data_IF_726912987937
#
_entry.id   IF_726912987937
#
_cell.length_a   1.000
_cell.length_b   1.000
_cell.length_c   1.000
_cell.angle_alpha   90.00
_cell.angle_beta   90.00
_cell.angle_gamma   90.00
#
_symmetry.space_group_name_H-M   'P 1'
#
loop_
_entity.id
_entity.type
_entity.pdbx_description
1 polymer ?
#
# COMPACT_ATOMS: atom_id res chain seq x y z
N UNK A 1 -21.10 32.28 29.53
CA UNK A 1 -22.06 31.85 28.71
C UNK A 1 -22.11 32.82 27.19
N UNK A 2 -22.31 32.59 26.05
CA UNK A 2 -22.98 33.36 25.01
C UNK A 2 -23.94 34.12 25.22
N UNK A 3 -24.11 35.65 25.37
CA UNK A 3 -25.72 36.01 25.58
C UNK A 3 -26.46 36.15 24.35
N UNK A 4 -28.11 36.25 24.89
CA UNK A 4 -29.13 35.73 23.29
C UNK A 4 -28.96 36.84 22.23
N UNK A 5 -28.26 38.34 22.79
CA UNK A 5 -27.86 39.32 21.79
C UNK A 5 -26.65 38.53 20.96
N UNK A 6 -25.41 38.38 21.33
CA UNK A 6 -24.45 38.13 20.85
C UNK A 6 -24.92 36.62 19.84
N UNK A 7 -25.50 35.79 20.43
CA UNK A 7 -25.61 34.36 19.45
C UNK A 7 -26.58 35.11 18.37
N UNK A 8 -28.22 36.33 18.56
CA UNK A 8 -28.74 36.24 17.23
C UNK A 8 -27.62 37.40 16.60
N UNK A 9 -26.72 38.36 16.90
CA UNK A 9 -25.86 39.00 15.72
C UNK A 9 -24.99 37.84 15.70
N UNK A 10 -24.39 36.65 15.84
CA UNK A 10 -23.72 35.89 14.96
C UNK A 10 -24.69 34.89 14.27
N UNK A 11 -25.82 34.55 14.57
CA UNK A 11 -26.69 34.10 13.53
C UNK A 11 -26.93 35.41 12.40
N UNK A 12 -26.74 36.56 12.51
CA UNK A 12 -27.30 37.41 11.49
C UNK A 12 -26.19 37.74 10.82
N UNK A 13 -24.83 37.74 11.27
CA UNK A 13 -23.95 37.46 10.41
C UNK A 13 -23.94 36.32 9.10
N UNK A 14 -24.01 35.45 9.72
CA UNK A 14 -23.65 34.16 9.25
C UNK A 14 -25.09 33.84 8.21
N UNK A 15 -26.07 34.66 8.23
CA UNK A 15 -27.16 34.10 7.31
C UNK A 15 -26.92 35.59 6.37
N UNK A 16 -26.47 36.07 6.57
CA UNK A 16 -26.07 37.42 5.50
C UNK A 16 -24.79 36.79 4.78
N UNK A 17 -23.92 36.12 5.34
CA UNK A 17 -22.94 35.39 5.00
C UNK A 17 -23.10 34.42 3.81
N UNK A 18 -24.05 33.65 4.07
CA UNK A 18 -24.56 32.64 3.65
C UNK A 18 -25.66 32.92 2.32
N UNK A 19 -26.40 34.10 2.64
CA UNK A 19 -27.01 34.82 0.97
C UNK A 19 -26.31 35.53 0.10
N UNK A 20 -25.31 36.15 0.96
CA UNK A 20 -23.97 36.71 0.21
C UNK A 20 -23.14 35.33 -0.88
N UNK A 21 -22.98 34.11 -0.17
CA UNK A 21 -22.67 32.39 -0.58
C UNK A 21 -23.60 32.05 -1.93
N UNK A 22 -24.67 32.55 -1.48
CA UNK A 22 -25.90 31.99 -2.51
C UNK A 22 -25.84 32.50 -3.80
N UNK A 23 -25.73 33.98 -3.82
CA UNK A 23 -26.07 35.08 -4.88
C UNK A 23 -24.75 35.09 -5.74
N UNK A 24 -23.58 34.40 -4.93
CA UNK A 24 -22.32 34.46 -5.52
C UNK A 24 -22.28 33.00 -6.19
N UNK A 25 -23.06 32.00 -5.79
CA UNK A 25 -23.39 30.95 -6.87
C UNK A 25 -24.26 30.78 -8.10
N UNK A 26 -24.99 31.67 -7.78
CA UNK A 26 -26.15 32.00 -8.44
C UNK A 26 -25.75 32.70 -9.65
N UNK A 27 -24.73 33.60 -10.04
CA UNK A 27 -24.06 34.41 -10.94
C UNK A 27 -23.26 33.04 -11.70
N UNK A 28 -22.63 32.63 -10.76
CA UNK A 28 -21.99 30.67 -11.33
C UNK A 28 -22.67 30.27 -12.14
N UNK A 29 -23.89 30.22 -12.11
CA UNK A 29 -25.03 29.03 -12.57
C UNK A 29 -24.75 29.37 -14.09
N UNK A 30 -23.90 28.96 -14.72
CA UNK A 30 -23.69 28.75 -15.90
C UNK A 30 -24.65 27.33 -16.44
N UNK A 31 -25.99 27.43 -16.90
CA UNK A 31 -26.77 26.72 -17.40
C UNK A 31 -26.18 25.03 -17.88
N UNK A 32 -27.03 24.32 -17.51
CA UNK A 32 -26.22 23.02 -18.16
C UNK A 32 -27.39 22.68 -19.41
N UNK A 33 -26.82 23.70 -20.48
CA UNK A 33 -26.32 23.55 -22.19
C UNK A 33 -26.04 22.41 -22.83
N UNK A 34 -26.71 21.39 -22.45
CA UNK A 34 -26.70 19.71 -22.83
C UNK A 34 -26.75 19.74 -24.46
N UNK A 35 -27.03 20.70 -25.55
CA UNK A 35 -27.04 21.50 -26.85
C UNK A 35 -25.51 21.49 -27.01
N UNK A 36 -25.03 22.23 -27.09
CA UNK A 36 -23.48 22.35 -28.36
C UNK A 36 -22.27 21.34 -27.35
N UNK A 37 -21.46 21.64 -28.66
CA UNK A 37 -19.96 20.77 -28.64
C UNK A 37 -19.40 21.71 -27.98
N UNK A 38 -19.68 21.76 -26.39
CA UNK A 38 -18.69 22.72 -25.94
C UNK A 38 -16.93 22.20 -25.89
N UNK A 39 -16.54 23.38 -26.71
CA UNK A 39 -15.03 23.57 -26.94
C UNK A 39 -14.26 22.91 -25.83
N UNK A 40 -13.40 22.01 -26.40
CA UNK A 40 -11.85 21.10 -25.51
C UNK A 40 -11.46 22.26 -24.65
N UNK A 41 -10.74 21.84 -23.62
CA UNK A 41 -10.21 22.78 -22.71
C UNK A 41 -8.60 22.73 -22.97
N UNK A 42 -8.15 22.03 -24.34
CA UNK A 42 -6.67 21.60 -25.09
C UNK A 42 -7.25 22.91 -26.28
N UNK A 43 -5.66 23.66 -25.99
CA UNK A 43 -5.58 24.22 -27.30
C UNK A 43 -5.24 23.32 -28.76
N UNK A 44 -4.94 24.49 -29.81
CA UNK A 44 -4.95 23.57 -31.11
C UNK A 44 -4.13 22.61 -31.23
N UNK A 45 -2.84 23.39 -30.79
CA UNK A 45 -1.96 22.54 -30.34
C UNK A 45 -1.43 21.12 -29.82
N UNK A 46 -2.02 21.04 -28.76
CA UNK A 46 -2.38 19.73 -28.38
C UNK A 46 -3.12 18.84 -29.38
N UNK A 47 -4.91 19.08 -29.82
CA UNK A 47 -5.21 18.91 -30.83
C UNK A 47 -4.59 18.19 -32.02
N UNK A 48 -4.00 19.01 -32.68
CA UNK A 48 -3.47 18.78 -33.57
C UNK A 48 -2.27 18.17 -33.69
N UNK A 49 -1.43 17.52 -32.72
CA UNK A 49 -0.15 17.32 -32.48
C UNK A 49 -0.43 15.78 -32.97
N UNK A 50 0.64 15.19 -34.01
CA UNK A 50 0.75 14.06 -34.05
C UNK A 50 0.81 13.25 -33.35
N UNK A 51 0.34 11.70 -33.75
CA UNK A 51 0.22 10.57 -32.39
C UNK A 51 1.37 10.19 -33.22
N UNK A 52 2.68 9.83 -32.42
CA UNK A 52 4.14 8.79 -32.93
C UNK A 52 3.29 7.20 -33.57
N UNK A 53 3.92 7.18 -34.39
CA UNK A 53 3.55 5.60 -35.22
C UNK A 53 3.62 4.39 -34.29
N UNK A 54 4.31 4.63 -33.63
CA UNK A 54 4.50 3.43 -32.22
C UNK A 54 4.15 3.63 -31.00
N UNK A 55 3.49 4.98 -31.06
CA UNK A 55 2.67 5.24 -28.94
C UNK A 55 1.67 3.86 -29.39
N UNK A 56 1.64 3.70 -27.68
CA UNK A 56 0.96 2.81 -27.18
C UNK A 56 0.25 3.39 -25.90
N UNK A 57 -1.27 4.14 -25.92
CA UNK A 57 -2.06 4.63 -24.93
C UNK A 57 -1.80 3.55 -23.67
N UNK A 58 -1.60 4.31 -22.48
CA UNK A 58 -0.85 3.51 -20.85
C UNK A 58 -2.24 2.72 -20.48
N UNK A 59 -2.15 1.39 -20.55
CA UNK A 59 -3.31 0.77 -19.88
C UNK A 59 -3.56 1.09 -18.43
N UNK A 60 -4.30 2.05 -18.03
CA UNK A 60 -4.73 2.49 -16.84
C UNK A 60 -6.39 2.04 -16.28
N UNK A 61 -6.60 2.11 -15.01
CA UNK A 61 -8.00 1.64 -14.75
C UNK A 61 -8.68 3.25 -14.74
N UNK A 62 -9.44 3.55 -15.13
CA UNK A 62 -10.49 4.79 -15.53
C UNK A 62 -10.24 5.41 -13.64
N UNK A 63 -9.96 6.65 -13.74
CA UNK A 63 -9.96 7.34 -12.27
C UNK A 63 -11.59 8.20 -12.60
N UNK A 64 -12.34 7.78 -11.67
CA UNK A 64 -13.92 8.58 -11.56
C UNK A 64 -13.58 9.60 -10.40
N UNK A 65 -12.35 9.72 -9.50
CA UNK A 65 -12.24 10.45 -8.30
C UNK A 65 -12.12 9.99 -7.31
N UNK A 66 -12.39 9.08 -6.95
CA UNK A 66 -11.91 7.93 -5.94
C UNK A 66 -10.79 7.64 -4.97
N UNK A 67 -9.90 8.13 -6.17
CA UNK A 67 -8.66 7.58 -5.54
C UNK A 67 -7.54 9.07 -5.44
N UNK A 68 -6.18 8.71 -4.66
CA UNK A 68 -5.10 9.80 -4.60
C UNK A 68 -5.17 10.59 -5.82
N UNK A 69 -5.18 11.55 -6.14
CA UNK A 69 -4.74 12.15 -7.25
C UNK A 69 -3.26 12.23 -7.51
N UNK A 70 -2.52 12.04 -6.53
CA UNK A 70 -0.90 11.97 -6.88
C UNK A 70 -0.39 10.95 -7.18
N UNK A 71 -0.49 9.47 -6.61
CA UNK A 71 -0.55 8.18 -6.97
C UNK A 71 -0.77 7.63 -7.94
N UNK A 72 -2.24 8.36 -8.59
CA UNK A 72 -2.48 8.23 -10.47
C UNK A 72 -1.86 8.84 -11.11
N UNK A 73 -1.11 10.23 -10.95
CA UNK A 73 -0.48 10.87 -11.82
C UNK A 73 0.73 10.13 -11.80
N UNK A 74 1.61 9.67 -10.53
CA UNK A 74 2.84 8.77 -10.72
C UNK A 74 2.59 7.94 -11.43
N UNK A 75 1.92 6.48 -11.21
CA UNK A 75 1.86 5.86 -12.24
C UNK A 75 1.37 6.11 -13.57
N UNK A 76 0.81 7.12 -14.18
CA UNK A 76 0.66 7.62 -14.88
C UNK A 76 2.01 8.37 -15.78
N UNK A 77 2.62 8.98 -15.08
CA UNK A 77 4.09 9.39 -15.88
C UNK A 77 5.57 8.36 -15.72
N UNK A 78 4.92 7.37 -14.61
CA UNK A 78 5.57 6.18 -14.89
C UNK A 78 5.28 5.24 -15.67
N UNK A 79 4.09 5.08 -16.81
CA UNK A 79 4.07 4.49 -17.75
C UNK A 79 4.04 4.91 -19.45
N UNK A 80 4.37 6.30 -19.17
CA UNK A 80 3.98 7.55 -20.44
C UNK A 80 5.95 7.93 -20.73
N UNK A 81 6.86 7.86 -19.57
CA UNK A 81 7.83 8.40 -19.68
C UNK A 81 8.74 8.01 -20.68
N UNK A 82 8.46 6.16 -20.55
CA UNK A 82 9.45 5.01 -21.16
C UNK A 82 9.04 5.53 -22.80
N UNK A 83 8.33 6.51 -23.18
CA UNK A 83 7.43 6.43 -24.42
C UNK A 83 7.97 7.68 -25.06
N UNK A 84 8.85 8.81 -24.66
CA UNK A 84 9.47 10.12 -24.98
C UNK A 84 8.39 11.10 -25.56
N UNK A 85 7.37 10.61 -25.08
CA UNK A 85 6.40 11.93 -25.79
C UNK A 85 5.96 12.56 -25.42
N UNK A 86 5.73 13.84 -26.20
CA UNK A 86 5.04 15.15 -25.95
C UNK A 86 4.74 15.86 -24.84
N UNK A 87 4.45 16.77 -24.46
CA UNK A 87 3.49 17.29 -23.63
C UNK A 87 1.62 17.10 -24.18
N UNK A 88 1.63 17.16 -25.04
CA UNK A 88 0.51 17.04 -26.25
C UNK A 88 -0.43 16.07 -26.13
N UNK A 89 0.84 14.80 -26.47
CA UNK A 89 0.27 13.09 -26.81
C UNK A 89 0.10 12.85 -24.81
N UNK A 90 1.06 13.54 -24.09
CA UNK A 90 0.51 13.26 -22.17
C UNK A 90 -0.89 13.65 -22.27
N UNK A 91 -0.76 15.03 -22.18
CA UNK A 91 -2.52 15.57 -22.26
C UNK A 91 -3.54 14.39 -22.94
N UNK A 92 -3.43 13.99 -24.12
CA UNK A 92 -4.39 13.33 -24.66
C UNK A 92 -4.80 12.22 -24.06
N UNK A 93 -3.40 11.08 -23.89
CA UNK A 93 -3.51 10.30 -23.55
C UNK A 93 -4.10 10.61 -21.89
N UNK A 94 -3.50 11.47 -20.82
CA UNK A 94 -4.58 11.58 -19.70
C UNK A 94 -6.12 11.52 -19.86
N UNK A 95 -6.22 12.21 -20.59
CA UNK A 95 -7.85 12.40 -20.64
C UNK A 95 -8.75 11.46 -20.98
N UNK A 96 -8.43 10.41 -21.47
CA UNK A 96 -8.90 9.02 -21.87
C UNK A 96 -9.54 7.97 -20.83
N UNK A 97 -8.21 8.82 -19.79
CA UNK A 97 -8.79 7.61 -18.32
C UNK A 97 -9.51 8.39 -17.26
N UNK A 98 -10.15 9.52 -17.85
CA UNK A 98 -11.25 10.21 -16.80
C UNK A 98 -12.60 9.18 -17.10
N UNK A 99 -13.12 9.01 -16.33
CA UNK A 99 -14.80 8.63 -16.12
C UNK A 99 -15.21 9.38 -14.97
N UNK A 100 -16.64 8.88 -14.85
CA UNK A 100 -17.79 9.67 -13.51
C UNK A 100 -17.30 11.11 -12.95
N UNK A 101 -16.99 11.61 -12.21
CA UNK A 101 -16.78 12.69 -11.59
C UNK A 101 -15.60 14.09 -12.43
N UNK A 102 -14.36 13.00 -12.34
CA UNK A 102 -13.22 13.00 -13.33
C UNK A 102 -13.66 14.03 -15.04
N UNK A 103 -14.66 12.71 -15.16
CA UNK A 103 -14.70 13.20 -16.70
C UNK A 103 -15.67 14.92 -16.70
N UNK A 104 -16.54 14.49 -16.13
CA UNK A 104 -17.64 16.07 -15.51
C UNK A 104 -16.85 17.36 -15.04
N UNK A 105 -15.70 16.76 -14.29
CA UNK A 105 -14.69 18.10 -13.79
C UNK A 105 -14.24 18.28 -15.37
N UNK A 106 -13.45 17.45 -16.24
CA UNK A 106 -12.87 17.73 -17.13
C UNK A 106 -13.55 18.90 -18.31
N UNK A 107 -15.28 18.15 -18.30
CA UNK A 107 -16.10 19.33 -19.13
C UNK A 107 -16.47 20.10 -18.86
N UNK A 108 -16.18 20.69 -17.18
CA UNK A 108 -15.94 22.22 -16.80
C UNK A 108 -14.85 23.38 -17.10
N UNK A 109 -13.82 22.66 -17.59
CA UNK A 109 -13.08 23.35 -17.68
C UNK A 109 -12.95 24.50 -18.64
N UNK A 110 -12.85 25.87 -18.48
CA UNK A 110 -13.11 26.39 -19.54
C UNK A 110 -11.79 26.24 -20.97
N UNK A 111 -13.16 26.94 -22.34
CA UNK A 111 -12.53 26.55 -23.17
C UNK A 111 -10.75 26.68 -23.31
N UNK A 112 -9.97 25.97 -24.54
CA UNK A 112 -8.25 26.34 -24.81
C UNK A 112 -7.66 26.92 -23.63
N UNK A 113 -7.84 26.69 -22.40
CA UNK A 113 -7.30 26.56 -21.13
C UNK A 113 -5.93 26.10 -20.20
N UNK A 114 -5.49 24.79 -20.97
CA UNK A 114 -4.59 23.72 -21.30
C UNK A 114 -4.01 23.39 -22.52
N UNK A 115 -2.36 23.94 -22.58
CA UNK A 115 -1.49 23.66 -23.44
C UNK A 115 -0.50 22.84 -23.12
N UNK A 116 -0.40 22.97 -21.54
CA UNK A 116 0.95 21.89 -21.59
C UNK A 116 0.30 20.89 -20.70
N UNK A 117 1.03 19.69 -20.39
CA UNK A 117 0.70 18.36 -19.27
C UNK A 117 0.83 18.93 -17.86
N UNK A 118 1.66 19.76 -18.07
CA UNK A 118 2.09 20.42 -16.41
C UNK A 118 0.47 21.17 -15.86
N UNK A 119 -0.31 21.85 -16.44
CA UNK A 119 -1.17 22.85 -16.39
C UNK A 119 -2.30 21.61 -16.23
N UNK A 120 -2.46 20.53 -16.96
CA UNK A 120 -3.21 19.41 -16.66
C UNK A 120 -3.68 18.67 -15.38
N UNK A 121 -2.10 18.44 -15.13
CA UNK A 121 -1.39 17.54 -13.95
C UNK A 121 -2.13 18.48 -12.64
N UNK A 122 -1.44 19.91 -12.23
CA UNK A 122 -1.73 20.53 -12.08
C UNK A 122 -2.97 21.06 -11.59
N UNK A 123 -4.12 21.29 -12.33
CA UNK A 123 -5.55 21.36 -12.40
C UNK A 123 -6.22 20.05 -11.58
N UNK A 124 -6.03 18.86 -12.09
CA UNK A 124 -6.25 18.01 -11.93
C UNK A 124 -6.17 17.56 -9.89
N UNK A 125 -4.56 17.55 -9.90
CA UNK A 125 -4.28 17.45 -8.86
C UNK A 125 -5.19 18.67 -7.43
N UNK A 126 -5.54 19.74 -8.24
CA UNK A 126 -6.12 20.94 -7.22
C UNK A 126 -7.30 20.70 -6.74
N UNK A 127 -7.94 19.89 -8.21
CA UNK A 127 -9.67 19.76 -7.84
C UNK A 127 -9.64 18.43 -7.04
N UNK A 128 -8.90 17.43 -7.03
CA UNK A 128 -8.95 16.17 -6.49
C UNK A 128 -8.36 16.03 -4.79
N UNK A 129 -7.63 16.99 -4.87
CA UNK A 129 -6.82 17.15 -3.55
C UNK A 129 -7.37 16.84 -2.55
N UNK A 130 -8.33 17.96 -2.60
CA UNK A 130 -9.13 19.23 -1.90
C UNK A 130 -10.81 17.87 -1.26
N UNK A 131 -10.65 16.87 -2.00
CA UNK A 131 -11.84 16.20 -1.36
C UNK A 131 -12.02 14.63 -1.03
N UNK A 132 -10.86 13.92 -0.96
CA UNK A 132 -10.64 12.52 -1.07
C UNK A 132 -9.48 12.23 -0.82
N UNK A 133 -8.57 12.48 0.22
CA UNK A 133 -7.50 12.35 0.55
C UNK A 133 -7.56 12.82 2.08
N UNK A 134 -8.63 12.85 3.03
CA UNK A 134 -8.45 12.39 4.45
C UNK A 134 -7.51 11.97 4.94
N UNK A 135 -6.18 12.37 4.98
CA UNK A 135 -4.43 11.50 5.46
C UNK A 135 -5.10 11.40 6.90
N UNK A 136 -5.11 9.61 6.76
CA UNK A 136 -5.40 9.57 8.40
C UNK A 136 -4.70 9.64 9.55
N UNK A 137 -5.19 10.27 10.44
CA UNK A 137 -4.72 11.27 11.81
C UNK A 137 -3.67 9.83 12.32
N UNK A 138 -2.88 10.43 13.18
CA UNK A 138 -2.19 9.70 13.99
C UNK A 138 -3.12 8.69 14.80
N UNK A 139 -4.19 9.30 15.65
CA UNK A 139 -4.96 8.79 16.34
C UNK A 139 -5.66 7.29 15.73
N UNK A 140 -5.71 7.80 13.96
CA UNK A 140 -6.28 6.09 13.25
C UNK A 140 -5.84 4.84 13.56
N UNK A 141 -4.29 4.98 13.86
CA UNK A 141 -3.63 4.03 14.39
C UNK A 141 -3.97 3.49 15.74
N UNK A 142 -4.83 4.05 16.31
CA UNK A 142 -5.32 3.40 17.73
C UNK A 142 -6.29 2.74 17.57
N UNK A 143 -7.34 2.87 16.32
CA UNK A 143 -8.28 1.80 16.23
C UNK A 143 -7.75 0.21 15.35
N UNK A 144 -6.51 0.38 14.94
CA UNK A 144 -5.31 -0.68 14.69
C UNK A 144 -5.36 -1.81 15.77
N UNK A 145 -6.12 -2.28 16.25
CA UNK A 145 -5.74 -3.35 16.91
C UNK A 145 -5.95 -4.67 16.59
N UNK A 146 -5.10 -5.74 16.94
CA UNK A 146 -5.09 -7.27 16.85
C UNK A 146 -6.31 -8.04 16.58
N UNK A 147 -6.82 -8.44 15.94
CA UNK A 147 -8.30 -8.93 15.91
C UNK A 147 -8.51 -10.79 16.48
N UNK A 148 -9.50 -11.16 17.00
CA UNK A 148 -9.46 -12.56 17.38
C UNK A 148 -9.49 -13.84 16.50
N UNK A 149 -8.05 -14.44 16.54
CA UNK A 149 -7.80 -15.20 15.11
C UNK A 149 -6.71 -14.45 14.35
N UNK A 150 -6.47 -13.44 14.27
CA UNK A 150 -4.92 -12.83 13.58
C UNK A 150 -3.72 -13.41 13.84
N UNK A 151 -2.99 -13.23 12.82
CA UNK A 151 -1.88 -14.28 13.63
C UNK A 151 -0.71 -12.70 13.80
N UNK A 152 0.45 -12.59 14.80
CA UNK A 152 1.39 -11.03 14.88
C UNK A 152 1.59 -10.72 13.51
N UNK A 153 2.16 -11.88 12.46
CA UNK A 153 2.76 -11.50 10.99
C UNK A 153 1.43 -10.37 10.85
N UNK A 154 0.21 -11.03 10.40
CA UNK A 154 -0.66 -10.03 9.60
C UNK A 154 -0.80 -9.23 9.95
N UNK A 155 -0.92 -9.08 11.70
CA UNK A 155 -1.06 -7.37 12.21
C UNK A 155 -0.38 -6.94 12.25
N UNK A 156 0.99 -7.36 11.82
CA UNK A 156 2.30 -6.13 11.55
C UNK A 156 2.29 -5.68 10.58
N UNK A 157 1.62 -6.43 9.26
CA UNK A 157 1.69 -6.19 8.13
C UNK A 157 0.77 -4.62 7.82
N UNK A 158 -0.62 -5.36 8.39
CA UNK A 158 -1.72 -4.54 8.48
C UNK A 158 -1.19 -3.35 9.44
N UNK A 159 -0.70 -2.95 10.56
CA UNK A 159 -0.37 -1.71 10.91
C UNK A 159 0.46 -1.27 10.18
N UNK A 160 1.50 -1.62 9.64
CA UNK A 160 2.04 -0.78 8.64
C UNK A 160 2.12 -0.16 7.72
N UNK A 161 0.42 -0.92 6.81
CA UNK A 161 0.53 -0.44 5.36
C UNK A 161 -0.92 0.50 5.83
N UNK A 162 -1.32 0.67 7.32
CA UNK A 162 -2.11 1.50 7.53
C UNK A 162 -1.21 2.85 8.46
N UNK A 163 -0.32 2.96 9.14
CA UNK A 163 1.16 3.99 9.41
C UNK A 163 1.12 4.83 8.10
N UNK A 164 1.50 3.66 6.73
CA UNK A 164 2.03 4.52 5.42
C UNK A 164 1.00 5.28 5.07
N UNK A 165 -0.19 5.55 5.42
CA UNK A 165 -1.43 6.10 4.94
C UNK A 165 -1.57 7.39 5.77
N UNK A 166 -1.29 7.53 7.02
CA UNK A 166 -0.83 8.20 7.80
C UNK A 166 -0.49 9.29 8.01
N UNK A 167 -0.85 10.77 8.66
CA UNK A 167 0.36 12.00 7.86
C UNK A 167 0.71 12.73 9.78
N UNK A 168 2.29 12.40 9.38
CA UNK A 168 3.13 12.91 10.77
C UNK A 168 2.67 12.22 11.68
N UNK A 169 2.97 10.84 11.85
CA UNK A 169 3.02 10.08 13.00
C UNK A 169 4.31 10.45 13.62
N UNK A 170 4.43 10.32 15.17
CA UNK A 170 5.74 10.27 15.46
C UNK A 170 6.27 8.60 16.12
N UNK A 171 7.49 8.19 16.32
CA UNK A 171 7.97 7.11 16.93
C UNK A 171 7.31 6.81 17.89
N UNK A 172 7.12 7.37 18.63
CA UNK A 172 6.24 7.38 20.25
C UNK A 172 4.97 6.87 19.79
N UNK A 173 4.41 7.53 19.06
CA UNK A 173 2.95 7.22 18.49
C UNK A 173 2.53 6.40 17.73
N UNK A 174 3.52 5.86 17.14
CA UNK A 174 3.38 4.49 16.33
C UNK A 174 3.83 3.33 17.41
N UNK A 175 4.56 3.46 18.36
CA UNK A 175 5.11 2.60 18.72
C UNK A 175 4.35 2.48 20.46
N UNK A 176 3.57 3.62 20.75
CA UNK A 176 2.11 3.51 21.93
C UNK A 176 0.96 2.90 21.29
N UNK A 177 0.16 3.04 19.79
CA UNK A 177 -0.73 2.18 19.52
C UNK A 177 -0.76 1.34 18.85
N UNK A 178 0.96 1.10 18.20
CA UNK A 178 1.04 -0.79 18.20
C UNK A 178 1.34 -1.35 19.12
N UNK A 179 1.60 -0.92 20.32
CA UNK A 179 1.90 -1.92 21.74
C UNK A 179 0.86 -1.81 22.67
N UNK A 180 -0.48 -0.52 22.41
CA UNK A 180 -1.60 -1.46 22.62
C UNK A 180 -2.54 -1.65 22.02
N UNK A 181 -2.27 -2.33 20.50
CA UNK A 181 -3.00 -2.98 19.49
C UNK A 181 -2.70 -4.30 19.60
N UNK A 182 -1.69 -4.80 19.86
CA UNK A 182 -1.59 -6.13 20.65
C UNK A 182 -2.63 -7.07 21.12
N UNK A 183 -2.79 -8.42 20.89
CA UNK A 183 -4.03 -8.91 21.76
C UNK A 183 -2.73 -9.64 22.79
N UNK A 184 -1.82 -10.23 22.75
CA UNK A 184 -0.77 -10.70 23.86
C UNK A 184 -0.08 -9.69 25.19
N UNK A 185 -0.77 -9.43 25.92
CA UNK A 185 -0.05 -8.20 26.81
C UNK A 185 1.14 -8.51 27.71
N UNK A 186 1.60 -9.96 27.70
CA UNK A 186 2.65 -10.16 28.09
C UNK A 186 4.01 -10.15 26.74
N UNK A 187 3.56 -10.28 25.57
CA UNK A 187 4.38 -10.09 24.22
C UNK A 187 4.34 -8.41 24.02
N UNK A 188 3.31 -7.41 24.65
CA UNK A 188 3.77 -6.26 24.55
C UNK A 188 4.27 -5.36 26.03
N UNK A 189 4.44 -5.96 27.28
CA UNK A 189 5.39 -5.70 28.51
C UNK A 189 6.56 -6.75 27.84
N UNK A 190 6.66 -7.35 27.36
CA UNK A 190 8.15 -7.48 26.61
C UNK A 190 8.76 -6.65 25.53
N UNK A 191 8.19 -6.06 24.80
CA UNK A 191 8.76 -5.10 23.90
C UNK A 191 8.91 -3.58 24.77
N UNK A 192 8.06 -3.47 25.25
CA UNK A 192 8.10 -1.98 26.10
C UNK A 192 9.39 -2.03 27.22
N UNK A 193 9.66 -2.92 27.52
CA UNK A 193 10.96 -3.60 28.73
C UNK A 193 12.14 -2.69 28.71
N UNK A 194 12.65 -2.38 27.37
CA UNK A 194 14.26 -2.09 27.02
C UNK A 194 14.16 -0.97 26.79
N UNK A 195 13.10 0.34 27.25
CA UNK A 195 12.85 1.41 26.12
C UNK A 195 13.48 2.00 24.59
N UNK A 196 12.90 1.20 23.83
CA UNK A 196 13.04 1.45 22.37
C UNK A 196 13.16 2.88 22.28
N UNK A 197 13.93 3.06 21.56
CA UNK A 197 14.26 4.70 21.27
C UNK A 197 13.31 5.25 19.91
N UNK A 198 13.13 3.87 19.29
CA UNK A 198 12.53 4.27 17.44
C UNK A 198 11.65 2.56 17.16
N UNK A 199 10.16 2.98 16.66
CA UNK A 199 9.28 1.97 15.94
C UNK A 199 10.10 0.61 15.43
N UNK A 200 11.15 1.41 14.68
CA UNK A 200 11.81 0.74 13.76
C UNK A 200 12.49 -0.25 14.74
N UNK A 201 13.22 -0.29 16.08
CA UNK A 201 13.44 -1.35 17.05
C UNK A 201 12.42 -2.25 17.37
N UNK A 202 11.01 -1.77 17.63
CA UNK A 202 9.73 -2.68 18.21
C UNK A 202 9.71 -3.27 16.82
N UNK A 203 9.68 -3.22 15.79
CA UNK A 203 9.47 -4.25 14.62
C UNK A 203 10.64 -4.94 14.27
N UNK A 204 11.84 -4.90 14.85
CA UNK A 204 12.96 -5.79 15.03
C UNK A 204 12.53 -6.73 16.02
N UNK A 205 12.06 -6.34 17.10
CA UNK A 205 11.94 -7.24 18.00
C UNK A 205 10.54 -8.51 17.90
N UNK A 206 10.03 -7.43 17.35
CA UNK A 206 8.87 -7.87 16.96
C UNK A 206 8.91 -9.29 15.89
N UNK A 207 9.56 -8.76 14.87
CA UNK A 207 10.47 -9.79 13.71
C UNK A 207 10.93 -11.16 14.30
N UNK A 208 11.61 -10.71 15.56
CA UNK A 208 12.43 -12.30 16.05
C UNK A 208 11.38 -12.80 16.99
N UNK A 209 10.44 -12.41 17.33
CA UNK A 209 9.25 -13.59 17.84
C UNK A 209 8.26 -14.15 17.01
N UNK A 210 8.22 -13.53 15.74
CA UNK A 210 7.68 -14.08 14.58
C UNK A 210 8.48 -15.66 14.17
N UNK A 211 9.53 -15.33 13.84
CA UNK A 211 10.50 -16.01 13.08
C UNK A 211 10.78 -16.94 13.95
N UNK A 212 10.75 -16.65 15.16
CA UNK A 212 10.90 -17.93 16.44
C UNK A 212 9.77 -18.87 16.62
N UNK A 213 8.22 -18.01 16.51
CA UNK A 213 7.18 -18.31 16.28
C UNK A 213 7.08 -20.01 15.15
N UNK A 214 7.26 -19.28 14.07
CA UNK A 214 7.25 -20.05 12.38
C UNK A 214 8.37 -21.02 12.71
N UNK A 215 9.61 -20.96 13.83
CA UNK A 215 10.56 -22.23 14.03
C UNK A 215 9.90 -23.06 14.55
N UNK A 216 8.82 -23.26 15.46
CA UNK A 216 8.46 -23.73 16.21
C UNK A 216 7.73 -24.54 15.76
N UNK A 217 6.58 -24.10 14.99
CA UNK A 217 5.04 -24.94 13.89
C UNK A 217 5.86 -25.53 13.40
N UNK A 218 6.72 -25.18 12.67
CA UNK A 218 8.25 -26.00 11.92
C UNK A 218 8.45 -27.43 12.57
N UNK A 219 8.44 -27.09 13.78
CA UNK A 219 9.44 -28.38 14.71
C UNK A 219 7.98 -29.40 14.60
N UNK A 220 6.90 -28.76 15.54
CA UNK A 220 5.62 -29.24 15.77
C UNK A 220 4.92 -30.37 14.55
N UNK A 221 5.40 -29.52 13.73
CA UNK A 221 4.80 -30.51 12.22
C UNK A 221 5.54 -31.18 11.82
N UNK A 222 6.72 -31.94 12.18
CA UNK A 222 7.40 -33.26 12.29
C UNK A 222 7.34 -34.11 13.11
N UNK A 223 6.66 -35.67 12.15
CA UNK A 223 6.50 -36.59 13.52
C UNK A 223 7.86 -37.13 13.72
N UNK A 224 8.37 -36.99 15.27
CA UNK A 224 9.65 -37.52 15.88
C UNK A 224 9.56 -39.22 15.34
N UNK A 225 10.80 -39.52 14.71
CA UNK A 225 10.96 -40.27 14.40
C UNK A 225 11.78 -40.98 15.93
N UNK A 226 10.65 -42.16 16.46
CA UNK A 226 10.77 -42.70 17.75
C UNK A 226 12.44 -43.98 17.32
N UNK A 227 13.39 -42.88 18.41
CA UNK A 227 14.69 -44.09 18.23
C UNK A 227 14.18 -45.01 19.41
N UNK A 228 13.92 -46.58 19.07
CA UNK A 228 13.33 -47.42 20.11
C UNK A 228 14.13 -47.87 20.87
N UNK A 229 14.63 -47.71 21.82
CA UNK A 229 15.75 -47.67 22.77
C UNK A 229 15.29 -49.39 23.66
N UNK A 230 15.61 -50.15 22.41
CA UNK A 230 16.17 -51.63 23.08
C UNK A 230 17.20 -52.39 23.59
N UNK A 231 16.76 -52.74 24.90
CA UNK A 231 18.15 -53.66 25.82
C UNK A 231 17.28 -53.53 27.04
N UNK A 232 17.70 -54.27 28.36
CA UNK A 232 18.12 -55.59 27.77
C UNK A 232 17.68 -57.02 28.16
N UNK A 233 18.63 -58.34 27.99
CA UNK A 233 18.34 -59.06 29.09
C UNK A 233 19.42 -60.41 28.23
N UNK A 234 19.69 -61.33 29.09
CA UNK A 234 20.89 -62.08 28.84
C UNK A 234 20.40 -63.69 28.74
N UNK A 235 20.98 -64.23 28.15
CA UNK A 235 22.56 -64.73 28.03
C UNK A 235 23.02 -65.13 26.75
N UNK A 236 23.82 -65.84 26.37
CA UNK A 236 24.55 -66.96 26.79
C UNK A 236 26.23 -67.38 26.58
N UNK A 237 27.20 -67.28 27.09
CA UNK A 237 28.55 -67.96 27.33
C UNK A 237 28.99 -68.75 25.64
N UNK A 238 30.18 -68.48 25.43
CA UNK A 238 31.69 -69.46 25.46
C UNK A 238 31.54 -69.24 23.94
N UNK A 239 32.68 -69.67 23.02
CA UNK A 239 34.06 -69.53 23.21
C UNK A 239 35.16 -68.74 22.98
N UNK A 240 36.50 -68.58 22.93
CA UNK A 240 37.72 -67.95 21.92
C UNK A 240 37.71 -68.78 20.92
N UNK A 241 38.97 -67.61 20.14
CA UNK A 241 39.70 -68.12 19.94
C UNK A 241 40.28 -66.91 19.01
N UNK A 242 41.79 -66.97 18.61
CA UNK A 242 42.63 -66.08 17.97
C UNK A 242 42.78 -66.96 16.40
N UNK A 243 43.27 -66.27 15.61
CA UNK A 243 43.83 -66.33 14.81
C UNK A 243 43.99 -65.27 13.60
N UNK A 244 45.83 -64.70 13.19
CA UNK A 244 45.20 -63.56 11.78
C UNK A 244 46.20 -64.84 10.72
N UNK A 245 45.78 -64.83 9.68
CA UNK A 245 46.79 -64.29 8.45
C UNK A 245 45.42 -63.90 7.03
N UNK A 246 46.30 -63.39 6.21
CA UNK A 246 47.49 -62.64 5.45
C UNK A 246 46.70 -64.03 3.62
N UNK A 247 47.63 -63.25 2.78
CA UNK A 247 46.25 -63.36 1.43
C UNK A 247 46.43 -62.22 1.11
N UNK A 248 46.68 -61.31 0.34
CA UNK A 248 47.01 -61.67 -1.05
C UNK A 248 46.07 -62.52 -2.07
N UNK A 249 45.96 -62.11 -3.17
CA UNK A 249 46.47 -60.69 -4.19
C UNK A 249 45.71 -60.85 -5.50
N UNK A 250 45.54 -59.56 -6.00
CA UNK A 250 45.26 -59.07 -7.29
C UNK A 250 44.39 -59.56 -8.47
N UNK A 251 45.14 -58.58 -9.89
CA UNK A 251 43.96 -58.89 -10.76
C UNK A 251 42.31 -58.90 -11.18
N UNK A 252 41.43 -57.79 -11.54
CA UNK A 252 42.21 -57.67 -13.08
C UNK A 252 41.06 -58.94 -14.32
N UNK A 253 39.80 -58.67 -14.56
CA UNK A 253 39.44 -59.24 -15.59
C UNK A 253 38.35 -58.41 -15.80
N UNK A 254 38.49 -58.10 -17.10
CA UNK A 254 37.24 -57.28 -18.23
C UNK A 254 36.19 -57.87 -19.01
N UNK A 255 35.54 -57.31 -19.48
CA UNK A 255 34.45 -57.24 -20.72
C UNK A 255 33.27 -57.66 -20.18
N UNK A 256 32.06 -57.81 -20.54
CA UNK A 256 31.67 -56.76 -21.46
C UNK A 256 30.44 -57.29 -22.12
N UNK A 257 29.82 -56.11 -23.01
CA UNK A 257 28.32 -56.32 -23.46
C UNK A 257 27.57 -56.83 -23.19
N UNK A 258 26.21 -57.51 -24.15
CA UNK A 258 25.36 -56.14 -24.63
C UNK A 258 23.54 -55.88 -23.82
N UNK A 259 23.12 -55.34 -24.28
CA UNK A 259 22.86 -54.86 -25.60
C UNK A 259 22.13 -53.31 -26.03
#
# INVERSE_FOLDING_TARGET
MITREEFDQLKSKFDAQVKALRARCEVKGSAFDDGNLRESPFTSDILEAQIPPKFKTPTMKPYDGSKDPKDYVEVFEGLIDFQTVTDAIKCRAFQIAFTGSARLWYRKLPARSISTYSQLRKEFISQFSSRHYDRKTATHLATIRQKKGETLREYVTRFQEEQLKVAHCSDDSAMCYFLTGLADETLTVKLGKEAPATFAEVLQKVKKVIDGQELLQTKIGRPEKQIDQKKPSQEKRKAESKSKDRGSSSSSGRAGYRR
#
